data_IF_787438272568
#
_entry.id   IF_787438272568
#
_cell.length_a   1.000
_cell.length_b   1.000
_cell.length_c   1.000
_cell.angle_alpha   90.00
_cell.angle_beta   90.00
_cell.angle_gamma   90.00
#
_symmetry.space_group_name_H-M   'P 1'
#
loop_
_entity.id
_entity.type
_entity.pdbx_description
1 polymer ?
#
# COMPACT_ATOMS: atom_id res chain seq x y z
N UNK A 1 -17.17 3.79 -55.07
CA UNK A 1 -17.86 4.34 -53.67
C UNK A 1 -17.72 3.87 -52.55
N UNK A 2 -16.94 2.14 -52.45
CA UNK A 2 -17.23 1.29 -51.17
C UNK A 2 -15.85 1.71 -50.21
N UNK A 3 -14.54 2.04 -51.03
CA UNK A 3 -13.36 1.96 -50.77
C UNK A 3 -13.27 3.66 -49.85
N UNK A 4 -13.69 4.70 -50.26
CA UNK A 4 -14.16 5.65 -48.85
C UNK A 4 -14.78 6.08 -47.99
N UNK A 5 -16.17 5.17 -48.24
CA UNK A 5 -16.74 4.92 -46.58
C UNK A 5 -16.14 3.97 -45.59
N UNK A 6 -15.33 2.70 -45.94
CA UNK A 6 -14.20 2.19 -45.06
C UNK A 6 -13.37 3.30 -44.41
N UNK A 7 -12.39 4.23 -45.46
CA UNK A 7 -11.65 5.05 -44.49
C UNK A 7 -11.87 5.39 -43.64
N UNK A 8 -13.44 6.77 -43.81
CA UNK A 8 -14.22 7.46 -42.65
C UNK A 8 -14.27 6.20 -41.32
N UNK A 9 -14.57 5.17 -41.58
CA UNK A 9 -15.17 4.36 -40.24
C UNK A 9 -13.71 4.12 -39.55
N UNK A 10 -12.73 3.96 -40.43
CA UNK A 10 -10.93 3.25 -40.08
C UNK A 10 -10.79 4.67 -39.20
N UNK A 11 -10.43 6.15 -39.66
CA UNK A 11 -10.41 7.07 -39.29
C UNK A 11 -11.04 7.60 -38.12
N UNK A 12 -12.32 7.44 -38.21
CA UNK A 12 -13.21 7.65 -37.06
C UNK A 12 -13.13 6.73 -35.92
N UNK A 13 -12.54 5.42 -36.11
CA UNK A 13 -12.30 4.74 -35.03
C UNK A 13 -10.99 4.96 -34.66
N UNK A 14 -9.86 5.42 -35.38
CA UNK A 14 -8.65 5.29 -34.84
C UNK A 14 -8.94 6.68 -33.78
N UNK A 15 -9.49 8.21 -34.07
CA UNK A 15 -9.80 9.08 -33.63
C UNK A 15 -9.98 9.15 -32.12
N UNK A 16 -11.77 8.19 -32.40
CA UNK A 16 -12.35 7.63 -30.64
C UNK A 16 -11.32 7.09 -29.66
N UNK A 17 -10.24 6.12 -30.33
CA UNK A 17 -9.29 5.10 -29.93
C UNK A 17 -8.14 6.32 -28.89
N UNK A 18 -7.56 7.28 -29.90
CA UNK A 18 -6.63 8.27 -29.46
C UNK A 18 -7.18 9.05 -28.22
N UNK A 19 -8.82 9.40 -28.57
CA UNK A 19 -9.16 10.04 -27.41
C UNK A 19 -9.97 9.67 -26.38
N UNK A 20 -9.65 8.27 -26.15
CA UNK A 20 -10.06 7.82 -24.96
C UNK A 20 -8.63 7.33 -24.30
N UNK A 21 -7.07 7.27 -24.96
CA UNK A 21 -6.44 7.74 -24.71
C UNK A 21 -5.76 8.27 -23.48
N UNK A 22 -6.46 9.42 -23.88
CA UNK A 22 -5.91 10.67 -23.08
C UNK A 22 -6.94 11.05 -22.15
N UNK A 23 -7.94 10.62 -21.95
CA UNK A 23 -8.95 10.55 -20.73
C UNK A 23 -7.97 11.32 -19.63
N UNK A 24 -8.56 11.84 -18.54
CA UNK A 24 -7.53 11.77 -17.48
C UNK A 24 -8.38 11.11 -16.82
N UNK A 25 -6.97 10.10 -16.20
CA UNK A 25 -7.30 9.21 -15.16
C UNK A 25 -7.36 9.80 -13.86
N UNK A 26 -8.37 9.71 -13.70
CA UNK A 26 -9.00 10.01 -12.01
C UNK A 26 -7.77 8.95 -11.08
N UNK A 27 -6.21 10.04 -11.17
CA UNK A 27 -5.84 8.99 -9.37
C UNK A 27 -6.61 9.47 -8.51
N UNK A 28 -7.03 8.28 -7.85
CA UNK A 28 -7.32 8.11 -6.47
C UNK A 28 -6.53 8.35 -5.66
N UNK A 29 -6.21 9.19 -5.04
CA UNK A 29 -5.70 9.32 -3.86
C UNK A 29 -5.36 8.71 -2.88
N UNK A 30 -4.74 7.43 -2.59
CA UNK A 30 -4.77 6.60 -1.81
C UNK A 30 -5.55 7.09 -0.84
N UNK A 31 -6.15 6.30 0.45
CA UNK A 31 -5.99 7.38 2.41
C UNK A 31 -4.92 7.06 2.83
N UNK A 32 -4.75 7.82 3.86
CA UNK A 32 -4.02 8.11 4.82
C UNK A 32 -3.73 7.02 5.55
N UNK A 33 -2.72 6.14 5.66
CA UNK A 33 -2.50 5.00 6.45
C UNK A 33 -0.80 4.71 6.60
N UNK A 34 -1.07 3.84 7.68
CA UNK A 34 0.28 3.12 8.38
C UNK A 34 0.33 2.00 7.84
N UNK A 35 1.61 1.03 7.79
CA UNK A 35 1.66 0.05 7.22
C UNK A 35 2.58 -0.84 7.58
N UNK A 36 3.07 -2.31 7.74
CA UNK A 36 4.17 -2.96 8.39
C UNK A 36 4.32 -3.40 6.95
N UNK A 37 6.33 -3.44 6.82
CA UNK A 37 7.02 -4.26 5.69
C UNK A 37 7.66 -4.97 6.81
N UNK A 38 7.88 -6.44 5.90
CA UNK A 38 7.54 -7.18 5.24
C UNK A 38 5.49 -6.80 5.55
N UNK A 39 4.45 -7.29 4.85
CA UNK A 39 3.08 -7.22 5.23
C UNK A 39 2.79 -8.86 6.01
N UNK A 40 3.71 -9.11 7.19
CA UNK A 40 3.32 -10.48 7.40
C UNK A 40 4.57 -11.69 6.93
N UNK A 41 4.46 -12.75 7.12
CA UNK A 41 5.30 -13.96 6.52
C UNK A 41 5.86 -14.72 7.29
N UNK A 42 6.72 -15.72 6.77
CA UNK A 42 7.86 -16.60 7.28
C UNK A 42 8.40 -15.80 8.56
N UNK A 43 8.95 -15.45 9.21
CA UNK A 43 10.37 -15.15 10.25
C UNK A 43 11.02 -16.80 9.92
N UNK A 44 12.32 -16.26 8.86
CA UNK A 44 13.04 -17.39 8.71
C UNK A 44 14.16 -17.90 9.54
N UNK A 45 14.86 -16.89 10.13
CA UNK A 45 16.20 -16.70 10.92
C UNK A 45 15.65 -16.63 12.35
N UNK A 46 15.09 -17.26 13.78
CA UNK A 46 14.31 -16.99 14.93
C UNK A 46 15.78 -16.60 15.47
N UNK A 47 17.02 -17.07 15.51
CA UNK A 47 18.35 -16.33 16.35
C UNK A 47 18.66 -15.41 15.71
N UNK A 48 18.43 -14.90 15.00
CA UNK A 48 19.12 -13.85 14.21
C UNK A 48 18.05 -12.47 14.14
N UNK A 49 16.61 -12.90 14.94
CA UNK A 49 15.95 -12.23 14.91
C UNK A 49 14.95 -11.15 13.35
N UNK A 50 14.48 -10.05 13.42
CA UNK A 50 13.76 -9.77 11.75
C UNK A 50 13.63 -8.66 12.25
N UNK A 51 13.47 -7.92 11.25
CA UNK A 51 13.13 -6.42 11.25
C UNK A 51 11.75 -6.12 10.29
N UNK A 52 10.90 -5.57 10.99
CA UNK A 52 9.79 -4.79 10.46
C UNK A 52 9.64 -3.10 10.42
N UNK A 53 9.65 -2.23 8.89
CA UNK A 53 9.71 -1.25 8.53
C UNK A 53 8.10 -1.11 8.53
N UNK A 54 7.95 0.39 9.38
CA UNK A 54 6.39 0.80 9.56
C UNK A 54 6.83 2.13 8.08
N UNK A 55 5.72 1.99 7.67
CA UNK A 55 5.65 2.81 6.21
C UNK A 55 4.58 3.68 6.29
N UNK A 56 4.74 5.13 6.47
CA UNK A 56 3.73 5.81 6.35
C UNK A 56 3.06 6.33 4.64
N UNK A 57 1.35 6.44 4.46
CA UNK A 57 1.42 6.91 3.57
C UNK A 57 0.22 8.02 3.61
N UNK A 58 0.76 9.68 3.18
CA UNK A 58 -0.32 10.39 3.50
C UNK A 58 -1.42 10.73 2.60
N UNK A 59 -1.50 9.90 1.81
CA UNK A 59 -2.94 9.92 0.51
C UNK A 59 -2.78 11.26 -0.28
N UNK A 60 -0.84 12.16 -0.08
CA UNK A 60 -1.00 12.76 -0.46
C UNK A 60 -1.20 14.58 0.32
N UNK A 61 -1.63 13.85 0.94
CA UNK A 61 -2.26 15.31 2.39
C UNK A 61 -0.70 15.46 3.26
N UNK A 62 -0.80 16.84 3.50
CA UNK A 62 0.62 17.72 3.94
C UNK A 62 0.51 17.46 5.66
N UNK A 63 1.07 17.05 6.58
CA UNK A 63 1.14 16.89 7.89
C UNK A 63 1.90 17.73 8.83
N UNK A 64 1.82 17.60 9.98
CA UNK A 64 2.86 18.44 10.79
C UNK A 64 3.32 17.52 11.73
N UNK A 65 2.60 16.50 12.15
CA UNK A 65 3.06 14.79 13.28
C UNK A 65 2.60 14.03 12.63
N UNK A 66 3.04 12.83 12.70
CA UNK A 66 2.68 11.22 12.91
C UNK A 66 3.11 10.88 14.26
N UNK A 67 2.47 10.10 14.49
CA UNK A 67 2.00 9.08 15.80
C UNK A 67 1.90 7.55 15.25
N UNK A 68 2.74 6.84 15.96
CA UNK A 68 2.07 5.25 15.65
C UNK A 68 2.69 4.54 17.12
N UNK A 69 1.62 3.78 17.21
CA UNK A 69 1.61 2.78 18.65
C UNK A 69 1.28 1.41 17.91
N UNK A 70 2.51 0.43 18.18
CA UNK A 70 2.58 -0.57 17.64
C UNK A 70 2.51 -1.59 18.96
N UNK A 71 1.67 -2.68 18.68
CA UNK A 71 1.36 -3.83 19.86
C UNK A 71 1.86 -4.87 19.45
N UNK A 72 2.93 -5.47 20.26
CA UNK A 72 3.08 -7.34 19.74
C UNK A 72 2.82 -7.95 21.06
N UNK A 73 2.61 -9.46 21.08
CA UNK A 73 3.13 -10.36 22.27
C UNK A 73 4.66 -10.16 22.83
N UNK A 74 4.30 -9.77 24.05
CA UNK A 74 5.75 -9.83 24.95
C UNK A 74 6.18 -10.85 25.02
N UNK A 75 5.53 -12.65 25.23
CA UNK A 75 6.18 -13.40 25.44
C UNK A 75 6.60 -14.45 24.32
N UNK A 76 6.37 -13.59 23.37
CA UNK A 76 6.92 -14.70 22.00
C UNK A 76 8.08 -13.46 21.33
N UNK A 77 8.01 -12.33 21.59
CA UNK A 77 8.85 -11.25 20.64
C UNK A 77 9.37 -10.19 21.96
N UNK A 78 10.36 -9.53 21.81
CA UNK A 78 11.29 -8.68 22.22
C UNK A 78 11.57 -8.00 21.26
N UNK A 79 11.37 -6.07 21.59
CA UNK A 79 11.72 -5.43 20.47
C UNK A 79 13.54 -5.08 20.56
N UNK A 80 14.48 -5.35 20.24
CA UNK A 80 15.99 -4.75 20.44
C UNK A 80 16.24 -3.58 19.85
N UNK A 81 15.55 -2.89 19.10
CA UNK A 81 16.26 -1.78 18.36
C UNK A 81 14.62 -0.84 17.90
N UNK A 82 14.82 0.40 17.92
CA UNK A 82 13.86 1.06 17.12
C UNK A 82 14.54 2.22 16.85
N UNK A 83 14.89 2.21 15.40
CA UNK A 83 15.70 3.58 14.52
C UNK A 83 14.18 3.87 13.79
N UNK A 84 14.60 5.31 14.40
CA UNK A 84 13.42 6.54 13.65
C UNK A 84 14.51 7.14 12.50
N UNK A 85 13.43 7.37 11.12
CA UNK A 85 14.01 8.08 10.02
C UNK A 85 14.03 9.94 10.67
N UNK A 86 15.15 10.35 10.55
CA UNK A 86 14.64 11.67 10.66
C UNK A 86 14.52 12.82 9.11
N UNK A 87 14.92 11.61 8.13
CA UNK A 87 15.22 12.87 7.45
C UNK A 87 12.99 13.62 6.72
N UNK A 88 12.62 12.69 7.13
CA UNK A 88 11.03 13.10 7.37
C UNK A 88 10.63 14.00 8.39
N UNK A 89 10.80 13.38 9.33
CA UNK A 89 10.22 14.17 11.03
C UNK A 89 12.00 14.23 11.40
N UNK A 90 12.08 15.75 11.92
CA UNK A 90 13.42 16.20 12.65
C UNK A 90 13.50 15.67 13.62
N UNK A 91 12.20 15.89 14.52
CA UNK A 91 12.41 15.88 15.95
C UNK A 91 11.44 14.82 16.34
N UNK A 92 11.30 13.97 17.53
CA UNK A 92 11.09 12.57 17.60
C UNK A 92 11.00 13.05 19.59
N UNK A 93 10.66 13.32 20.21
CA UNK A 93 10.72 13.62 21.07
C UNK A 93 10.66 12.53 22.98
N UNK A 94 11.53 12.27 23.47
CA UNK A 94 11.53 10.90 23.95
C UNK A 94 10.28 10.77 25.34
N UNK A 95 10.04 11.67 25.48
CA UNK A 95 8.86 11.93 26.06
C UNK A 95 7.72 11.65 25.88
N UNK A 96 6.99 11.89 24.10
CA UNK A 96 6.29 11.02 23.74
C UNK A 96 6.83 10.31 23.14
N UNK A 97 7.63 9.01 23.48
CA UNK A 97 8.58 8.00 22.73
C UNK A 97 8.40 7.21 24.13
N UNK A 98 7.30 5.96 23.53
CA UNK A 98 7.45 4.50 24.70
C UNK A 98 7.96 3.65 23.88
N UNK A 99 9.02 2.43 24.44
CA UNK A 99 9.65 1.18 24.36
C UNK A 99 9.24 0.33 25.31
N UNK A 100 7.95 -0.37 25.23
CA UNK A 100 7.88 -1.04 26.49
C UNK A 100 7.87 -2.39 26.37
N UNK A 101 8.83 -3.23 26.55
CA UNK A 101 8.99 -4.42 26.44
C UNK A 101 8.29 -5.21 27.12
N UNK A 102 7.70 -4.98 28.60
CA UNK A 102 6.77 -5.88 29.10
C UNK A 102 5.46 -5.92 28.92
N UNK A 103 4.93 -5.11 28.36
CA UNK A 103 3.49 -4.89 28.26
C UNK A 103 3.04 -5.02 26.30
N UNK A 104 4.34 -4.92 25.76
CA UNK A 104 5.02 -5.19 24.35
C UNK A 104 4.04 -3.98 23.57
N UNK A 105 4.18 -2.83 23.53
CA UNK A 105 4.07 -1.71 23.55
C UNK A 105 4.79 -0.69 22.84
N UNK A 106 4.56 -0.39 21.38
CA UNK A 106 5.71 0.89 20.63
C UNK A 106 5.33 1.84 20.43
N UNK A 107 5.78 3.05 21.16
CA UNK A 107 5.09 4.53 20.79
C UNK A 107 6.08 5.09 20.27
N UNK A 108 5.79 5.52 18.79
CA UNK A 108 6.68 6.78 18.27
C UNK A 108 6.12 8.01 17.65
N UNK A 109 6.06 9.40 18.16
CA UNK A 109 5.54 10.88 17.40
C UNK A 109 7.15 11.34 16.88
N UNK A 110 6.77 11.51 15.53
CA UNK A 110 7.55 12.24 14.86
C UNK A 110 6.92 13.73 14.44
N UNK A 111 7.88 14.49 14.63
CA UNK A 111 7.51 15.57 14.36
C UNK A 111 8.22 16.79 13.35
N UNK A 112 7.32 17.39 12.33
CA UNK A 112 8.25 18.29 11.02
C UNK A 112 9.00 19.32 11.67
N UNK A 113 9.56 19.77 11.53
CA UNK A 113 10.18 21.16 11.81
C UNK A 113 9.40 22.48 12.14
N UNK A 114 9.13 22.65 13.43
CA UNK A 114 8.08 23.85 13.56
C UNK A 114 8.80 25.62 13.44
N UNK A 115 8.19 25.85 12.54
CA UNK A 115 8.39 27.75 12.33
C UNK A 115 9.14 27.78 11.05
N UNK A 116 9.02 26.84 10.24
CA UNK A 116 9.98 27.05 8.63
C UNK A 116 8.70 26.81 7.66
N UNK A 117 7.53 25.88 8.25
CA UNK A 117 6.30 25.94 7.61
C UNK A 117 6.40 24.56 5.78
N UNK A 118 7.52 23.52 6.15
CA UNK A 118 8.06 22.30 5.43
C UNK A 118 6.62 21.42 5.82
N UNK A 119 5.78 20.82 5.43
CA UNK A 119 4.97 20.54 5.80
C UNK A 119 5.48 18.86 5.25
N UNK A 120 4.78 18.02 5.66
CA UNK A 120 5.61 16.33 5.02
C UNK A 120 4.28 15.60 4.16
N UNK A 121 4.62 15.42 3.51
CA UNK A 121 3.83 14.77 2.21
C UNK A 121 4.29 13.16 1.93
N UNK A 122 3.83 11.99 2.11
CA UNK A 122 4.82 10.61 1.76
C UNK A 122 4.48 10.60 0.41
N UNK A 123 5.94 10.06 -0.23
CA UNK A 123 5.65 9.29 -1.79
C UNK A 123 3.89 8.68 -1.68
N UNK A 124 3.87 8.35 -3.18
CA UNK A 124 2.70 7.47 -3.20
C UNK A 124 3.02 5.92 -2.88
N UNK A 125 3.90 5.31 -2.24
CA UNK A 125 4.36 4.10 -2.38
C UNK A 125 3.91 4.36 -0.72
N UNK A 126 4.39 5.70 -0.02
CA UNK A 126 4.90 5.68 0.84
C UNK A 126 5.82 5.67 1.53
N UNK A 127 6.32 5.82 2.93
CA UNK A 127 7.74 6.27 2.91
C UNK A 127 8.28 5.16 4.31
N UNK A 128 9.21 4.96 4.54
CA UNK A 128 9.17 4.31 5.64
C UNK A 128 9.75 4.79 6.90
N UNK A 129 9.44 5.43 8.04
CA UNK A 129 9.37 6.29 9.34
C UNK A 129 9.72 5.73 9.99
N UNK A 130 9.93 4.58 10.65
CA UNK A 130 10.78 3.55 11.22
C UNK A 130 11.52 2.19 10.77
N UNK A 131 12.01 1.84 11.79
CA UNK A 131 12.68 0.23 11.38
C UNK A 131 12.49 -0.22 12.90
N UNK A 132 11.88 -1.06 13.12
CA UNK A 132 11.80 -1.86 14.44
C UNK A 132 12.22 -3.45 13.84
N UNK A 133 13.41 -3.77 14.97
CA UNK A 133 13.91 -4.83 14.86
C UNK A 133 13.50 -5.96 15.96
N UNK A 134 13.00 -7.34 15.80
CA UNK A 134 12.80 -7.79 17.35
C UNK A 134 13.40 -9.32 17.12
N UNK A 135 13.68 -9.23 18.46
CA UNK A 135 14.24 -11.21 18.80
C UNK A 135 12.87 -11.89 18.98
N UNK A 136 12.79 -13.02 18.15
CA UNK A 136 11.78 -13.60 19.16
C UNK A 136 12.24 -14.98 20.33
N UNK A 137 11.62 -14.62 21.12
CA UNK A 137 11.59 -15.65 22.41
C UNK A 137 10.69 -17.07 22.18
N UNK A 138 10.16 -17.06 22.01
CA UNK A 138 8.98 -18.36 21.13
C UNK A 138 8.84 -18.53 20.02
N UNK A 139 8.87 -19.63 19.73
CA UNK A 139 8.50 -20.03 18.01
C UNK A 139 6.89 -20.66 18.06
N UNK A 140 6.33 -19.28 18.15
CA UNK A 140 4.94 -19.49 18.19
C UNK A 140 4.25 -17.72 17.23
N UNK A 141 3.35 -18.81 16.25
CA UNK A 141 2.81 -17.49 15.68
C UNK A 141 2.19 -16.19 16.34
N UNK A 142 2.06 -15.03 15.96
CA UNK A 142 2.09 -13.96 16.74
C UNK A 142 1.89 -12.66 15.37
N UNK A 143 1.43 -11.70 16.11
CA UNK A 143 1.01 -10.60 14.82
C UNK A 143 1.22 -9.22 15.74
N UNK A 144 1.60 -8.20 14.88
CA UNK A 144 2.04 -7.07 15.20
C UNK A 144 0.96 -6.44 14.98
N UNK A 145 0.11 -5.58 15.46
CA UNK A 145 -1.17 -5.06 15.71
C UNK A 145 -1.01 -3.10 15.77
N UNK A 146 -2.09 -2.60 15.26
CA UNK A 146 -1.91 -1.06 15.40
C UNK A 146 -3.15 -0.52 17.38
N UNK A 147 -2.83 0.12 18.07
CA UNK A 147 -3.31 1.05 18.94
C UNK A 147 -4.31 2.10 17.95
N UNK A 148 -5.23 2.06 18.01
CA UNK A 148 -6.56 2.86 17.08
C UNK A 148 -7.31 3.17 17.89
N UNK A 149 -7.58 3.89 18.77
CA UNK A 149 -8.61 4.79 19.41
C UNK A 149 -9.09 5.74 18.97
N UNK A 150 -9.84 6.23 18.83
CA UNK A 150 -10.74 7.86 18.44
C UNK A 150 -11.41 8.36 18.93
N UNK A 151 -11.00 8.11 20.19
CA UNK A 151 -11.22 9.23 21.54
C UNK A 151 -9.94 10.04 22.05
N UNK A 152 -8.76 10.49 21.70
CA UNK A 152 -8.20 11.03 21.82
C UNK A 152 -7.23 10.84 22.78
N UNK A 153 -6.69 9.11 23.06
CA UNK A 153 -5.91 8.80 23.96
C UNK A 153 -4.42 8.88 23.87
N UNK A 154 -3.61 9.20 24.53
CA UNK A 154 -1.91 9.31 24.74
C UNK A 154 -1.61 8.42 23.72
N UNK A 155 -2.38 6.92 23.45
CA UNK A 155 -1.95 5.83 23.01
C UNK A 155 -2.65 5.35 21.60
N UNK A 156 -2.36 6.77 21.01
CA UNK A 156 -3.23 6.44 19.94
C UNK A 156 -2.59 6.69 18.71
N UNK A 157 -3.04 6.04 17.40
CA UNK A 157 -2.28 5.92 16.23
C UNK A 157 -2.53 7.08 14.98
N UNK A 158 -2.39 7.54 15.35
CA UNK A 158 -2.71 9.03 14.07
C UNK A 158 -1.54 10.08 13.60
N UNK A 159 -2.46 10.43 11.89
CA UNK A 159 -1.53 11.73 11.16
C UNK A 159 -2.02 12.79 11.76
N UNK A 160 -1.11 13.66 11.87
CA UNK A 160 -2.49 15.39 12.15
C UNK A 160 -1.71 15.98 11.06
N UNK A 161 -2.68 17.17 10.03
CA UNK A 161 -2.50 18.35 10.24
C UNK A 161 -2.27 19.30 10.78
N UNK A 162 -1.69 20.44 10.24
CA UNK A 162 -1.74 21.93 10.72
C UNK A 162 -3.28 22.36 10.92
N UNK A 163 -3.63 22.62 12.52
CA UNK A 163 -4.80 23.76 12.51
C UNK A 163 -5.06 23.37 14.00
N UNK A 164 -6.04 24.27 14.31
CA UNK A 164 -6.23 24.43 15.91
C UNK A 164 -7.41 24.68 16.00
N UNK A 165 -7.79 23.08 16.61
CA UNK A 165 -6.91 22.08 17.11
C UNK A 165 -6.93 21.19 15.57
N UNK A 166 -5.42 20.90 16.16
CA UNK A 166 -4.74 19.74 14.79
C UNK A 166 -6.08 18.36 14.45
N UNK A 167 -6.05 18.34 13.12
CA UNK A 167 -6.93 17.46 12.92
C UNK A 167 -6.15 16.02 12.39
N UNK A 168 -6.95 15.18 13.29
CA UNK A 168 -6.21 13.49 12.69
C UNK A 168 -6.87 13.49 11.42
N UNK A 169 -5.92 12.70 10.48
CA UNK A 169 -6.23 12.13 8.48
C UNK A 169 -6.45 11.03 8.81
N UNK A 170 -6.00 10.18 9.71
CA UNK A 170 -6.35 8.92 9.70
C UNK A 170 -7.33 8.26 10.10
N UNK A 171 -8.12 7.87 9.06
CA UNK A 171 -9.83 7.43 9.45
C UNK A 171 -10.00 5.99 9.92
N UNK A 172 -8.90 5.09 9.44
CA UNK A 172 -9.33 3.66 10.07
C UNK A 172 -8.22 3.18 10.18
N UNK A 173 -8.45 2.14 11.26
CA UNK A 173 -7.58 1.27 12.30
C UNK A 173 -6.47 0.58 10.75
N UNK A 174 -5.24 1.22 11.01
CA UNK A 174 -4.09 0.12 10.06
C UNK A 174 -4.30 -1.60 10.48
N UNK A 175 -3.97 -1.91 8.88
CA UNK A 175 -3.99 -3.65 8.97
C UNK A 175 -3.24 -4.05 9.70
N UNK A 176 -3.38 -4.96 10.96
CA UNK A 176 -2.47 -5.61 11.50
C UNK A 176 -1.52 -7.23 10.84
N UNK A 177 -0.34 -7.48 10.69
CA UNK A 177 0.02 -8.32 9.88
C UNK A 177 0.54 -9.64 10.76
N UNK A 178 0.18 -11.22 10.45
CA UNK A 178 0.83 -11.83 10.86
C UNK A 178 2.06 -12.55 10.72
N UNK A 179 2.88 -12.84 11.88
CA UNK A 179 4.09 -13.34 12.04
C UNK A 179 4.20 -14.72 11.94
N UNK A 180 4.50 -15.32 11.30
CA UNK A 180 4.79 -17.03 11.70
C UNK A 180 6.20 -17.56 11.70
N UNK A 181 6.57 -17.92 12.91
CA UNK A 181 8.12 -18.74 13.25
C UNK A 181 8.22 -19.96 12.59
N UNK A 182 9.66 -20.31 12.38
CA UNK A 182 9.47 -21.25 10.99
C UNK A 182 9.57 -22.34 11.99
N UNK A 183 9.95 -22.27 13.30
CA UNK A 183 9.64 -23.28 14.10
C UNK A 183 8.22 -23.87 14.76
N UNK A 184 7.48 -22.64 14.70
CA UNK A 184 6.16 -23.11 15.40
C UNK A 184 5.53 -24.22 14.54
N UNK A 185 4.87 -25.15 14.99
CA UNK A 185 4.07 -26.30 14.13
C UNK A 185 2.76 -25.28 13.78
N UNK A 186 2.46 -25.52 12.41
CA UNK A 186 1.63 -24.84 11.71
C UNK A 186 0.08 -24.98 12.24
N UNK A 187 -0.72 -24.14 13.03
CA UNK A 187 -1.94 -23.94 13.23
C UNK A 187 -3.08 -23.50 12.65
N UNK A 188 -2.62 -22.72 11.20
CA UNK A 188 -3.09 -21.98 10.73
C UNK A 188 -2.89 -22.12 8.98
N UNK A 189 -4.03 -22.79 8.30
CA UNK A 189 -3.54 -23.04 7.02
C UNK A 189 -3.31 -21.58 6.29
N UNK A 190 -2.04 -21.65 6.10
CA UNK A 190 -2.08 -20.65 4.82
C UNK A 190 -3.07 -19.75 3.70
N UNK A 191 -3.91 -21.12 3.19
CA UNK A 191 -4.98 -20.34 2.28
C UNK A 191 -5.91 -19.29 2.79
N UNK A 192 -5.79 -19.21 4.08
CA UNK A 192 -6.94 -17.89 4.85
C UNK A 192 -6.29 -16.54 4.44
N UNK A 193 -5.08 -16.55 4.28
CA UNK A 193 -4.47 -14.84 4.22
C UNK A 193 -4.50 -14.57 2.81
N UNK A 194 -5.77 -13.91 2.78
CA UNK A 194 -6.39 -13.63 1.43
C UNK A 194 -5.35 -12.41 1.16
N UNK A 195 -3.68 -12.65 0.79
CA UNK A 195 -2.97 -11.43 0.20
C UNK A 195 -4.01 -10.42 -1.30
N UNK A 196 -4.35 -9.69 -0.59
CA UNK A 196 -4.68 -8.63 -1.61
C UNK A 196 -3.75 -8.53 -2.76
N UNK A 197 -2.78 -9.06 -3.27
CA UNK A 197 -1.85 -8.63 -4.62
C UNK A 197 -2.79 -8.67 -5.68
N UNK A 198 -2.73 -7.54 -6.29
CA UNK A 198 -3.35 -6.62 -7.45
C UNK A 198 -3.13 -7.98 -8.72
N UNK A 199 -4.35 -7.46 -8.16
CA UNK A 199 -5.67 -8.29 -9.56
C UNK A 199 -5.18 -7.87 -10.84
N UNK A 200 -4.41 -6.92 -10.41
CA UNK A 200 -4.08 -5.94 -11.85
C UNK A 200 -4.16 -6.37 -13.34
N UNK A 201 -3.28 -7.72 -13.52
CA UNK A 201 -2.87 -8.20 -14.74
C UNK A 201 -4.11 -8.40 -15.51
N UNK A 202 -5.15 -9.54 -14.60
CA UNK A 202 -6.05 -10.18 -15.08
C UNK A 202 -7.16 -9.69 -16.43
N UNK A 203 -7.13 -8.22 -16.03
CA UNK A 203 -8.31 -7.88 -16.72
C UNK A 203 -7.70 -7.15 -18.09
N UNK A 204 -6.39 -7.18 -18.16
CA UNK A 204 -5.58 -6.49 -19.34
C UNK A 204 -5.27 -8.15 -20.44
N UNK A 205 -5.54 -8.88 -19.67
CA UNK A 205 -5.36 -10.71 -20.81
C UNK A 205 -6.63 -10.91 -21.56
N UNK A 206 -8.23 -10.19 -20.13
CA UNK A 206 -9.37 -10.36 -21.01
C UNK A 206 -9.67 -9.51 -22.03
N UNK A 207 -8.89 -8.15 -21.72
CA UNK A 207 -9.46 -7.15 -23.09
C UNK A 207 -8.33 -7.13 -24.16
N UNK A 208 -7.37 -7.40 -24.50
CA UNK A 208 -6.44 -7.95 -25.05
C UNK A 208 -6.64 -9.23 -25.53
N UNK A 209 -7.60 -10.47 -25.45
CA UNK A 209 -8.07 -11.65 -25.78
C UNK A 209 -9.48 -11.28 -26.70
N UNK A 210 -10.14 -9.99 -25.85
CA UNK A 210 -11.18 -9.38 -26.80
C UNK A 210 -10.96 -9.36 -28.30
N UNK A 211 -10.09 -8.17 -28.12
CA UNK A 211 -9.19 -7.51 -29.01
C UNK A 211 -8.59 -8.81 -30.32
N UNK A 212 -7.73 -9.63 -29.98
CA UNK A 212 -7.47 -10.68 -30.89
C UNK A 212 -8.74 -11.36 -31.52
N UNK A 213 -9.82 -11.72 -30.64
CA UNK A 213 -10.92 -11.97 -31.47
C UNK A 213 -12.21 -11.40 -32.29
N UNK A 214 -12.01 -9.96 -32.26
CA UNK A 214 -12.69 -8.97 -32.73
C UNK A 214 -11.96 -8.85 -34.11
N UNK A 215 -10.11 -8.95 -33.66
CA UNK A 215 -9.43 -8.41 -34.73
C UNK A 215 -9.57 -9.66 -35.85
N UNK A 216 -9.08 -10.81 -35.55
CA UNK A 216 -9.82 -12.10 -36.02
C UNK A 216 -11.03 -12.16 -37.23
N UNK A 217 -12.22 -11.85 -36.57
CA UNK A 217 -13.23 -12.11 -37.08
C UNK A 217 -13.33 -11.15 -38.55
N UNK A 218 -12.70 -9.94 -38.53
CA UNK A 218 -12.60 -8.94 -39.42
C UNK A 218 -11.60 -9.50 -41.12
N UNK A 219 -10.99 -10.39 -40.67
CA UNK A 219 -10.42 -10.89 -41.36
C UNK A 219 -10.91 -11.50 -42.58
N UNK A 220 -11.76 -12.85 -41.47
CA UNK A 220 -12.36 -13.93 -42.25
C UNK A 220 -13.47 -13.30 -43.36
N UNK A 221 -14.31 -12.06 -42.95
CA UNK A 221 -15.32 -11.47 -43.57
C UNK A 221 -15.40 -11.04 -44.60
N UNK A 222 -14.20 -11.62 -45.46
CA UNK A 222 -13.64 -10.50 -46.64
C UNK A 222 -14.77 -11.16 -47.85
N UNK A 223 -15.68 -10.60 -48.60
CA UNK A 223 -16.63 -11.27 -49.51
C UNK A 223 -15.71 -11.25 -50.69
N UNK A 224 -15.71 -12.49 -51.26
CA UNK A 224 -14.44 -12.77 -52.35
C UNK A 224 -15.31 -12.07 -53.75
N UNK A 225 -14.85 -10.61 -54.05
CA UNK A 225 -15.24 -10.23 -55.75
C UNK A 225 -14.59 -10.53 -56.58
N UNK A 226 -16.10 -12.11 -57.43
CA UNK A 226 -15.40 -12.09 -58.56
C UNK A 226 -15.64 -11.38 -59.37
N UNK A 227 -14.48 -10.94 -59.98
CA UNK A 227 -14.02 -9.98 -61.25
C UNK A 227 -14.67 -11.32 -62.53
N UNK A 228 -15.72 -11.05 -62.49
CA UNK A 228 -16.51 -11.71 -64.47
C UNK A 228 -15.79 -11.25 -65.21
N UNK A 229 -14.65 -10.88 -66.12
CA UNK A 229 -13.91 -10.64 -66.96
C UNK A 229 -15.20 -11.27 -68.19
N UNK A 230 -15.43 -9.49 -69.03
CA UNK A 230 -16.30 -9.85 -70.54
C UNK A 230 -15.34 -9.89 -71.95
N UNK A 231 -15.77 -10.70 -72.37
CA UNK A 231 -15.16 -10.90 -74.06
C UNK A 231 -15.79 -10.00 -74.46
#
# INVERSE_FOLDING_TARGET
MIVKDYFKIVVSFLLTFVFCCFLPQKSFAAEPSFSFYPAGGVVQDEEKGFTVDVIINTGGEKIVSAKFVALFDPTVLRLTKAERNRTFFVNWPDDESTLDNDNGVIMLSGFTQSGNGELYSSSPEGDVIARLTFSVLRSKTTYLDWEYETNNGIFETKMEKDGSPPQNILKNKPTAIVLQMAGGGSGLDPSTVKTSVFDGPKYLLIVGAILILFGGFMIFTRPNVYRRGKH
#
